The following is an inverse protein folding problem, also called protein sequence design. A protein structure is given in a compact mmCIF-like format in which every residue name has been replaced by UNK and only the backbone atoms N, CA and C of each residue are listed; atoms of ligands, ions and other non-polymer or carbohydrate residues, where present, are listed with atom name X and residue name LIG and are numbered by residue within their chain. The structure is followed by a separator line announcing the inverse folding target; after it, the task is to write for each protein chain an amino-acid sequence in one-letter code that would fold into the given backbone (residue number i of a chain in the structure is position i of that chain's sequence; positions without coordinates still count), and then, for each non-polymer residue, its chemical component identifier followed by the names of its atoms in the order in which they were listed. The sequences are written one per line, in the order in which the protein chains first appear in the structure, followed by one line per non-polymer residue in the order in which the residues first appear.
data_IF_282602994974
#
_entry.id   IF_282602994974
#
_cell.length_a   1.000
_cell.length_b   1.000
_cell.length_c   1.000
_cell.angle_alpha   90.00
_cell.angle_beta   90.00
_cell.angle_gamma   90.00
#
_symmetry.space_group_name_H-M   'P 1'
#
loop_
_entity.id
_entity.type
_entity.pdbx_description
1 polymer ?
#
# COMPACT_ATOMS: atom_id res chain seq x y z
N UNK A 1 4.92 5.07 -7.33
CA UNK A 1 4.42 5.58 -5.63
C UNK A 1 4.49 4.14 -4.96
N UNK A 2 3.97 3.28 -5.37
CA UNK A 2 4.64 1.97 -4.09
C UNK A 2 5.64 2.15 -3.66
N UNK A 3 7.15 1.81 -4.72
CA UNK A 3 7.97 1.40 -4.41
C UNK A 3 8.87 2.67 -3.37
N UNK A 4 8.62 3.84 -3.93
CA UNK A 4 9.42 5.18 -2.67
C UNK A 4 8.55 5.34 -1.68
N UNK A 5 6.95 4.57 -0.88
CA UNK A 5 6.70 5.13 -0.19
C UNK A 5 7.07 3.94 0.86
N UNK A 6 7.42 3.35 0.73
CA UNK A 6 7.86 1.52 1.81
C UNK A 6 9.30 2.51 2.37
N UNK A 7 10.21 2.48 1.45
CA UNK A 7 11.47 3.53 1.98
C UNK A 7 11.30 4.63 3.22
N UNK A 8 10.36 5.31 2.69
CA UNK A 8 9.84 6.51 3.40
C UNK A 8 9.47 6.15 4.86
N UNK A 9 8.54 5.21 4.65
CA UNK A 9 8.01 4.32 6.09
C UNK A 9 9.10 4.17 6.83
N UNK A 10 10.05 3.46 6.42
CA UNK A 10 11.13 2.87 7.01
C UNK A 10 12.32 3.91 7.50
N UNK A 11 12.43 5.26 6.61
CA UNK A 11 13.08 6.22 7.14
C UNK A 11 12.53 6.91 8.40
N UNK A 12 11.40 6.97 8.62
CA UNK A 12 10.70 7.48 9.65
C UNK A 12 10.86 6.83 10.92
N UNK A 13 11.03 5.42 10.55
CA UNK A 13 11.51 4.60 12.23
C UNK A 13 12.40 4.56 12.33
N UNK A 14 13.89 4.93 11.56
CA UNK A 14 15.29 5.12 11.65
C UNK A 14 15.44 6.46 12.50
N UNK A 15 14.66 7.29 12.26
CA UNK A 15 14.69 9.07 12.47
C UNK A 15 14.14 9.13 13.62
N UNK A 16 13.27 8.65 14.39
CA UNK A 16 12.24 8.78 15.42
C UNK A 16 12.78 7.69 16.90
N UNK A 17 13.13 8.09 17.45
CA UNK A 17 13.08 7.28 18.60
C UNK A 17 11.82 6.41 19.12
N UNK A 18 11.91 5.04 19.89
CA UNK A 18 11.03 3.98 19.96
C UNK A 18 9.82 4.75 20.35
N UNK A 19 9.78 5.78 21.51
CA UNK A 19 8.90 6.19 22.28
C UNK A 19 8.22 7.12 21.47
N UNK A 20 8.55 7.63 21.13
CA UNK A 20 8.01 9.03 20.20
C UNK A 20 7.57 7.95 18.66
N UNK A 21 7.79 6.84 18.34
CA UNK A 21 7.48 6.36 17.26
C UNK A 21 5.66 6.20 16.74
N UNK A 22 5.12 5.76 17.73
CA UNK A 22 4.01 6.21 17.40
C UNK A 22 3.21 7.29 16.99
N UNK A 23 4.10 8.27 17.45
CA UNK A 23 3.42 9.72 17.28
C UNK A 23 4.55 9.76 15.85
N UNK A 24 5.65 9.42 15.56
CA UNK A 24 5.73 9.87 14.50
C UNK A 24 4.92 9.19 13.24
N UNK A 25 4.37 7.85 13.42
CA UNK A 25 3.81 7.19 12.36
C UNK A 25 2.26 7.87 12.30
N UNK A 26 1.67 8.39 13.11
CA UNK A 26 0.51 9.32 13.44
C UNK A 26 0.67 10.60 12.52
N UNK A 27 1.22 11.23 12.66
CA UNK A 27 1.80 12.21 11.52
C UNK A 27 1.96 11.86 10.34
N UNK A 28 2.85 11.16 10.02
CA UNK A 28 3.11 10.66 9.12
C UNK A 28 1.47 10.12 8.02
N UNK A 29 0.87 9.38 8.41
CA UNK A 29 -0.97 8.90 8.65
C UNK A 29 -1.85 10.37 8.33
N UNK A 30 -1.44 11.28 9.32
CA UNK A 30 -2.10 12.66 9.28
C UNK A 30 -1.55 13.15 7.63
N UNK A 31 -0.67 13.70 7.48
CA UNK A 31 0.06 13.77 6.22
C UNK A 31 -0.58 13.17 4.96
N UNK A 32 -0.46 12.04 4.61
CA UNK A 32 -0.82 11.30 3.67
C UNK A 32 -2.21 11.48 3.24
N UNK A 33 -3.23 11.51 4.63
CA UNK A 33 -4.35 12.24 4.30
C UNK A 33 -4.67 13.07 4.06
N UNK A 34 -3.90 14.10 4.49
CA UNK A 34 -4.01 15.32 3.51
C UNK A 34 -3.36 15.86 2.40
N UNK A 35 -2.93 15.09 1.68
CA UNK A 35 -1.95 15.01 0.77
C UNK A 35 -3.42 14.03 -0.07
N UNK A 36 -4.03 13.27 0.28
CA UNK A 36 -5.06 12.51 -0.46
C UNK A 36 -6.34 13.37 -0.33
N UNK A 37 -6.86 14.05 0.67
CA UNK A 37 -7.46 15.12 0.40
C UNK A 37 -7.41 16.19 -0.69
N UNK A 38 -6.45 16.50 -1.35
CA UNK A 38 -5.76 16.98 -1.84
C UNK A 38 -5.78 16.99 -3.87
N UNK A 39 -5.26 15.76 -3.36
CA UNK A 39 -5.21 14.69 -4.46
C UNK A 39 -6.85 14.31 -5.23
N UNK A 40 -7.64 13.72 -4.29
CA UNK A 40 -9.10 13.23 -4.61
C UNK A 40 -9.62 14.82 -4.94
N UNK A 41 -9.57 16.48 -4.41
CA UNK A 41 -10.34 17.15 -4.87
C UNK A 41 -10.02 17.88 -6.16
N UNK A 42 -8.40 17.83 -6.55
CA UNK A 42 -7.86 18.19 -7.87
C UNK A 42 -8.59 18.03 -9.37
N UNK A 43 -9.42 16.97 -9.84
CA UNK A 43 -10.34 17.20 -10.90
C UNK A 43 -11.37 18.25 -10.36
N UNK A 44 -12.43 17.89 -9.53
CA UNK A 44 -13.31 19.24 -9.01
C UNK A 44 -13.07 20.18 -9.05
N UNK A 45 -11.39 20.83 -8.64
CA UNK A 45 -11.35 21.74 -8.28
C UNK A 45 -10.51 22.65 -9.88
N UNK A 46 -9.85 21.45 -10.69
CA UNK A 46 -9.76 22.10 -11.92
C UNK A 46 -11.17 22.59 -12.79
N UNK A 47 -11.81 21.71 -12.51
CA UNK A 47 -13.87 21.70 -13.60
C UNK A 47 -13.87 22.71 -12.81
N UNK A 48 -14.14 22.89 -11.49
CA UNK A 48 -15.37 24.23 -10.95
C UNK A 48 -14.80 25.61 -11.42
N UNK A 49 -13.47 25.66 -10.45
CA UNK A 49 -12.67 26.64 -10.20
C UNK A 49 -11.88 27.35 -11.44
N UNK A 50 -11.63 26.34 -11.93
CA UNK A 50 -10.57 26.49 -13.15
C UNK A 50 -10.79 26.22 -14.70
N UNK A 51 -12.20 26.23 -14.94
CA UNK A 51 -13.04 25.94 -16.00
C UNK A 51 -12.30 24.65 -16.85
N UNK A 52 -11.59 24.09 -16.57
CA UNK A 52 -11.03 22.70 -17.43
C UNK A 52 -11.81 21.84 -17.80
N UNK A 53 -12.16 21.47 -18.62
CA UNK A 53 -12.96 20.17 -19.29
C UNK A 53 -12.89 18.98 -18.50
N UNK A 54 -14.01 18.78 -17.98
CA UNK A 54 -14.09 16.85 -17.70
C UNK A 54 -14.55 15.61 -18.57
N UNK A 55 -14.95 15.98 -19.61
CA UNK A 55 -15.07 15.41 -20.80
C UNK A 55 -14.25 15.42 -21.74
N UNK A 56 -14.11 14.12 -22.51
CA UNK A 56 -13.38 14.05 -23.70
C UNK A 56 -14.36 12.95 -24.41
N UNK A 57 -13.73 13.16 -25.84
CA UNK A 57 -13.90 12.13 -26.73
C UNK A 57 -13.68 10.70 -26.22
N UNK A 58 -14.26 9.50 -27.07
CA UNK A 58 -14.35 8.41 -26.24
C UNK A 58 -13.30 8.05 -26.66
N UNK A 59 -12.94 6.96 -25.44
CA UNK A 59 -10.88 7.04 -25.26
C UNK A 59 -10.01 7.51 -25.05
N UNK A 60 -10.48 8.68 -24.99
CA UNK A 60 -9.17 10.04 -24.54
C UNK A 60 -9.48 10.01 -23.19
N UNK A 61 -8.84 10.64 -22.53
CA UNK A 61 -8.85 11.01 -20.97
C UNK A 61 -9.01 12.40 -20.53
N UNK A 62 -10.02 12.54 -20.23
CA UNK A 62 -10.58 14.49 -19.65
C UNK A 62 -8.92 15.07 -19.35
N UNK A 63 -9.23 16.38 -19.52
CA UNK A 63 -8.11 17.28 -19.65
C UNK A 63 -8.12 17.39 -18.09
N UNK A 64 -8.77 17.63 -17.02
CA UNK A 64 -8.97 17.55 -15.90
C UNK A 64 -7.92 16.45 -15.29
N UNK A 65 -8.41 15.33 -15.36
CA UNK A 65 -7.58 14.51 -15.03
C UNK A 65 -6.11 14.78 -15.41
N UNK A 66 -5.41 14.63 -16.45
CA UNK A 66 -4.35 14.02 -16.80
C UNK A 66 -3.74 15.70 -16.50
N UNK A 67 -4.52 17.42 -16.15
CA UNK A 67 -3.51 18.34 -15.36
C UNK A 67 -3.23 17.80 -14.10
N UNK A 68 -4.19 17.04 -13.12
CA UNK A 68 -4.16 16.07 -11.69
C UNK A 68 -3.33 15.30 -12.14
N UNK A 69 -2.93 14.54 -12.76
CA UNK A 69 -2.07 13.68 -12.70
C UNK A 69 -0.57 14.29 -13.08
N UNK A 70 -0.51 15.06 -13.68
CA UNK A 70 1.11 16.04 -13.52
C UNK A 70 1.13 16.60 -12.38
N UNK A 71 0.31 17.59 -12.03
CA UNK A 71 0.29 18.23 -10.38
C UNK A 71 0.78 16.98 -9.57
N UNK A 72 -0.05 16.03 -9.18
CA UNK A 72 0.61 15.11 -8.74
C UNK A 72 1.68 14.27 -8.70
N UNK A 73 2.39 14.49 -10.13
CA UNK A 73 3.67 14.17 -10.54
C UNK A 73 5.11 14.96 -10.09
N UNK A 74 4.19 16.28 -10.57
CA UNK A 74 5.02 17.18 -10.08
C UNK A 74 5.52 17.73 -8.71
N UNK A 75 4.42 16.77 -7.89
CA UNK A 75 4.35 17.08 -6.38
C UNK A 75 5.49 16.16 -5.58
N UNK A 76 5.28 14.96 -6.25
CA UNK A 76 6.15 13.50 -6.11
C UNK A 76 7.55 14.16 -6.09
N UNK A 77 8.01 14.76 -7.49
CA UNK A 77 9.06 14.31 -7.85
C UNK A 77 9.93 16.04 -6.95
N UNK A 78 9.16 16.56 -6.84
CA UNK A 78 9.52 17.90 -5.74
C UNK A 78 9.60 17.38 -4.49
N UNK A 79 8.89 16.70 -3.91
CA UNK A 79 8.71 16.21 -2.35
C UNK A 79 10.19 15.24 -2.45
N UNK A 80 10.27 14.67 -2.83
CA UNK A 80 11.61 13.55 -3.44
C UNK A 80 12.82 14.34 -3.19
N UNK A 81 12.51 15.07 -4.04
CA UNK A 81 14.09 16.29 -4.52
C UNK A 81 14.31 16.92 -3.19
N UNK A 82 13.20 17.63 -2.70
CA UNK A 82 13.25 18.46 -1.41
C UNK A 82 13.84 17.15 -0.52
N UNK A 83 13.11 16.10 0.33
CA UNK A 83 13.85 14.68 0.49
C UNK A 83 15.51 14.56 0.54
N UNK A 84 15.55 14.28 -0.05
CA UNK A 84 17.33 14.15 -0.89
C UNK A 84 18.49 15.03 -0.78
N UNK A 85 17.79 16.20 -1.13
CA UNK A 85 18.61 17.26 -0.63
C UNK A 85 19.02 18.12 0.53
N UNK A 86 17.41 18.00 1.38
CA UNK A 86 17.78 18.52 2.69
C UNK A 86 18.03 17.55 4.22
N UNK A 87 17.55 16.29 3.91
CA UNK A 87 17.48 15.01 4.78
C UNK A 87 19.32 14.32 4.81
N UNK A 88 19.60 14.28 5.36
CA UNK A 88 20.45 13.51 5.73
C UNK A 88 20.37 12.21 6.64
N UNK A 89 20.62 11.16 6.05
CA UNK A 89 20.20 9.82 6.58
C UNK A 89 21.28 9.42 7.88
N UNK A 90 21.29 8.72 9.12
CA UNK A 90 22.25 8.19 9.94
C UNK A 90 22.71 7.33 9.13
N UNK A 91 24.10 7.12 9.10
CA UNK A 91 25.13 5.85 9.17
C UNK A 91 24.25 4.64 9.64
N UNK A 92 24.93 3.46 8.89
CA UNK A 92 24.32 1.98 9.83
C UNK A 92 25.29 2.09 10.95
N UNK A 93 26.47 2.66 11.08
CA UNK A 93 26.82 2.28 12.34
C UNK A 93 26.59 3.32 13.40
N UNK A 94 26.09 4.73 13.32
CA UNK A 94 25.44 5.67 13.99
C UNK A 94 23.93 5.39 15.02
N UNK A 95 23.15 4.31 13.59
CA UNK A 95 22.24 3.79 13.97
C UNK A 95 22.00 2.87 15.20
N UNK A 96 23.26 1.87 15.03
CA UNK A 96 23.76 0.89 15.56
C UNK A 96 23.63 1.48 17.09
N UNK A 97 24.86 2.57 17.46
CA UNK A 97 25.06 3.39 18.20
C UNK A 97 23.80 4.17 19.02
N UNK A 98 22.59 4.36 18.38
CA UNK A 98 21.85 4.90 19.01
C UNK A 98 20.83 3.87 19.61
N UNK A 99 20.56 2.55 19.10
CA UNK A 99 19.65 1.30 19.60
C UNK A 99 20.55 0.29 20.96
N UNK A 100 21.56 0.99 21.24
CA UNK A 100 22.33 0.29 22.13
C UNK A 100 22.79 -1.32 21.20
N UNK A 101 23.61 -2.22 22.14
CA UNK A 101 23.26 -3.92 21.54
C UNK A 101 22.23 -4.95 21.45
N UNK A 102 20.81 -3.96 21.73
CA UNK A 102 19.82 -5.05 21.99
C UNK A 102 18.79 -5.07 20.74
N UNK A 103 18.86 -4.29 19.59
CA UNK A 103 18.10 -4.26 18.70
C UNK A 103 18.20 -4.34 17.30
N UNK A 104 19.76 -5.03 17.22
CA UNK A 104 19.11 -6.00 15.72
C UNK A 104 19.45 -7.47 15.99
N UNK A 105 18.02 -7.87 15.60
CA UNK A 105 17.75 -9.05 15.51
C UNK A 105 19.42 -9.78 15.30
N UNK A 106 19.81 -10.81 15.20
CA UNK A 106 20.92 -11.44 14.54
C UNK A 106 20.32 -11.89 13.89
N UNK A 107 21.01 -11.69 12.23
CA UNK A 107 20.66 -12.11 10.99
C UNK A 107 20.27 -13.45 11.23
N UNK A 108 19.89 -14.01 12.33
CA UNK A 108 19.76 -15.75 11.92
C UNK A 108 20.03 -16.49 11.07
N UNK A 109 21.35 -17.23 11.36
CA UNK A 109 21.41 -17.45 9.80
C UNK A 109 20.79 -18.50 9.27
N UNK A 110 19.84 -17.82 8.10
CA UNK A 110 18.59 -19.20 8.07
C UNK A 110 19.48 -19.84 6.76
N UNK A 111 19.10 -21.01 7.64
CA UNK A 111 19.54 -22.66 6.75
C UNK A 111 18.69 -22.60 5.67
N UNK A 112 19.42 -23.42 4.72
CA UNK A 112 18.66 -23.66 3.27
C UNK A 112 17.52 -24.25 3.28
N UNK A 113 17.45 -25.31 4.43
CA UNK A 113 16.43 -26.35 4.30
C UNK A 113 15.19 -25.75 4.97
N UNK A 114 15.12 -24.43 5.44
CA UNK A 114 14.03 -23.53 5.93
C UNK A 114 13.79 -22.78 5.19
N UNK A 115 14.52 -22.30 4.16
CA UNK A 115 14.48 -20.97 3.12
C UNK A 115 13.71 -22.20 1.60
N UNK A 116 13.61 -23.41 1.58
CA UNK A 116 12.99 -24.49 0.81
C UNK A 116 11.78 -24.67 1.31
N UNK A 117 11.86 -25.20 2.04
CA UNK A 117 10.80 -26.09 2.69
C UNK A 117 9.23 -25.58 2.52
N UNK A 118 8.75 -24.66 1.68
CA UNK A 118 7.05 -24.23 1.39
C UNK A 118 7.55 -23.88 -0.67
N UNK A 119 8.63 -24.26 -0.81
CA UNK A 119 9.36 -23.65 -2.31
C UNK A 119 7.89 -24.74 -3.43
N UNK A 120 8.06 -26.12 -3.44
CA UNK A 120 6.84 -26.78 -3.86
C UNK A 120 5.55 -26.52 -3.71
N UNK A 121 5.17 -26.45 -2.64
CA UNK A 121 3.80 -26.07 -2.01
C UNK A 121 3.11 -24.31 -2.94
N UNK A 122 4.37 -23.46 -2.97
CA UNK A 122 4.05 -22.37 -3.94
C UNK A 122 3.96 -21.93 -5.44
N UNK A 123 4.19 -23.33 -5.86
CA UNK A 123 4.69 -23.70 -7.02
C UNK A 123 3.35 -24.16 -7.61
N UNK A 124 3.20 -25.25 -7.12
CA UNK A 124 2.03 -26.28 -7.25
C UNK A 124 0.84 -25.09 -6.96
N UNK A 125 0.40 -24.47 -6.26
CA UNK A 125 -0.21 -23.57 -5.66
C UNK A 125 -0.64 -22.27 -7.15
N UNK A 126 0.67 -22.23 -7.61
CA UNK A 126 0.45 -21.12 -8.73
C UNK A 126 0.03 -22.02 -9.78
N UNK A 127 0.73 -23.36 -10.28
CA UNK A 127 0.02 -23.87 -11.54
C UNK A 127 -1.05 -24.35 -11.21
N UNK A 128 -1.82 -24.37 -10.05
CA UNK A 128 -3.22 -24.99 -9.64
C UNK A 128 -4.20 -23.52 -10.03
N UNK A 129 -3.62 -22.25 -9.88
CA UNK A 129 -4.07 -21.21 -10.33
C UNK A 129 -4.19 -20.73 -12.01
N UNK A 130 -3.29 -21.25 -12.52
CA UNK A 130 -3.09 -21.40 -13.71
C UNK A 130 -3.83 -21.99 -14.31
N UNK A 131 -3.76 -23.33 -14.22
CA UNK A 131 -4.90 -24.47 -14.32
C UNK A 131 -6.40 -24.30 -14.31
N UNK A 132 -6.74 -23.52 -13.06
CA UNK A 132 -8.17 -23.40 -13.28
C UNK A 132 -8.46 -21.87 -13.86
N UNK A 133 -7.55 -21.32 -14.37
CA UNK A 133 -8.09 -20.26 -15.46
C UNK A 133 -8.19 -20.96 -16.33
N UNK A 134 -7.67 -21.47 -16.99
CA UNK A 134 -7.46 -22.68 -18.27
C UNK A 134 -8.77 -22.99 -18.37
N UNK A 135 -9.09 -23.92 -17.12
CA UNK A 135 -9.94 -24.96 -16.92
C UNK A 135 -11.65 -24.82 -17.12
N UNK A 136 -11.09 -23.33 -16.26
CA UNK A 136 -12.93 -22.73 -15.72
C UNK A 136 -13.01 -21.16 -16.26
N UNK A 137 -12.25 -20.67 -17.54
CA UNK A 137 -12.26 -19.71 -18.33
C UNK A 137 -12.83 -18.68 -17.60
N UNK A 138 -11.84 -18.60 -16.62
CA UNK A 138 -10.97 -17.23 -15.38
C UNK A 138 -10.84 -16.24 -16.27
N UNK A 139 -10.90 -15.31 -15.56
CA UNK A 139 -10.45 -13.24 -16.56
C UNK A 139 -8.56 -13.54 -16.18
N UNK A 140 -8.85 -13.19 -17.69
CA UNK A 140 -6.64 -13.06 -17.73
C UNK A 140 -6.02 -12.37 -16.50
N UNK A 141 -6.00 -11.55 -15.54
CA UNK A 141 -5.68 -11.00 -14.46
C UNK A 141 -5.33 -11.64 -13.41
N UNK A 142 -5.72 -13.32 -13.85
CA UNK A 142 -5.65 -14.23 -12.42
C UNK A 142 -4.63 -15.24 -13.16
N UNK A 143 -4.03 -14.98 -13.98
CA UNK A 143 -3.09 -15.84 -14.55
C UNK A 143 -1.96 -14.67 -13.85
N UNK A 144 -1.68 -13.40 -13.44
CA UNK A 144 -0.52 -12.99 -12.49
C UNK A 144 -0.70 -13.41 -11.20
N UNK A 145 -1.54 -13.79 -10.56
CA UNK A 145 -1.83 -14.22 -9.27
C UNK A 145 -0.95 -15.42 -9.68
N UNK A 146 -1.13 -16.80 -10.09
CA UNK A 146 -0.82 -17.75 -10.49
C UNK A 146 0.85 -17.66 -10.79
N UNK A 147 1.27 -16.88 -11.30
CA UNK A 147 2.23 -16.52 -12.13
C UNK A 147 3.30 -16.26 -10.84
N UNK A 148 2.83 -15.04 -10.19
CA UNK A 148 3.61 -14.99 -8.35
C UNK A 148 3.61 -16.03 -7.69
N UNK A 149 2.84 -16.64 -7.33
CA UNK A 149 2.78 -17.81 -6.42
C UNK A 149 3.63 -18.58 -7.17
N UNK A 150 3.87 -19.03 -8.30
CA UNK A 150 5.29 -19.66 -8.71
C UNK A 150 6.21 -19.36 -9.09
N UNK A 151 6.39 -17.90 -9.21
CA UNK A 151 7.66 -17.17 -9.20
C UNK A 151 8.59 -16.95 -7.93
N UNK A 152 7.42 -16.85 -6.87
CA UNK A 152 8.16 -16.68 -5.57
C UNK A 152 8.36 -18.30 -4.60
N UNK A 153 7.67 -19.20 -5.23
CA UNK A 153 8.52 -20.73 -4.71
C UNK A 153 9.66 -21.00 -5.71
N UNK A 154 9.93 -20.63 -7.15
CA UNK A 154 11.60 -20.61 -8.14
C UNK A 154 12.14 -19.62 -6.86
N UNK A 155 11.76 -18.46 -6.99
CA UNK A 155 12.88 -17.69 -5.56
C UNK A 155 13.61 -18.07 -4.92
N UNK A 156 12.24 -19.17 -4.11
CA UNK A 156 13.00 -20.13 -3.11
C UNK A 156 13.86 -21.19 -3.55
N UNK A 157 13.76 -21.44 -4.25
CA UNK A 157 14.17 -22.84 -4.88
C UNK A 157 16.20 -22.23 -5.50
N UNK A 158 16.15 -21.17 -6.37
CA UNK A 158 16.77 -20.36 -6.66
C UNK A 158 17.79 -19.73 -5.76
N UNK A 159 17.42 -18.98 -4.65
CA UNK A 159 18.27 -18.80 -3.32
C UNK A 159 18.81 -19.53 -2.64
N UNK A 160 18.40 -20.55 -2.67
CA UNK A 160 18.75 -21.97 -1.99
C UNK A 160 20.12 -22.25 -2.84
N UNK A 161 19.95 -22.28 -4.06
CA UNK A 161 20.98 -22.50 -4.55
C UNK A 161 22.30 -22.04 -5.26
N UNK A 162 21.59 -20.63 -4.81
CA UNK A 162 22.30 -19.42 -4.56
C UNK A 162 23.93 -19.53 -3.28
N UNK A 163 23.03 -19.90 -2.34
CA UNK A 163 23.71 -19.95 -1.07
C UNK A 163 24.57 -21.39 -1.19
N UNK A 164 23.65 -22.38 -2.02
CA UNK A 164 24.85 -23.32 -1.66
C UNK A 164 26.40 -23.45 -2.35
N UNK A 165 26.02 -22.18 -3.56
CA UNK A 165 27.14 -21.98 -4.57
C UNK A 165 28.31 -21.27 -4.29
N UNK A 166 28.28 -20.22 -2.49
CA UNK A 166 28.55 -19.48 -1.88
C UNK A 166 28.28 -18.02 -2.46
N UNK A 167 27.04 -17.93 -3.51
CA UNK A 167 26.97 -16.59 -3.85
C UNK A 167 25.50 -15.98 -2.92
N UNK A 168 25.32 -16.68 -2.22
CA UNK A 168 24.06 -16.15 -1.06
C UNK A 168 23.93 -14.76 -0.17
N UNK A 169 24.94 -13.72 -0.80
CA UNK A 169 24.88 -12.03 -0.05
C UNK A 169 24.46 -11.62 -1.68
N UNK A 170 23.17 -11.95 -1.33
CA UNK A 170 22.10 -10.91 -2.67
C UNK A 170 21.37 -10.68 -2.10
N UNK A 171 20.15 -9.56 -2.35
CA UNK A 171 19.02 -9.12 -2.18
C UNK A 171 17.89 -9.94 -2.30
N UNK A 172 18.12 -10.98 -3.62
CA UNK A 172 17.24 -12.16 -3.57
C UNK A 172 17.06 -13.11 -2.22
N UNK A 173 18.10 -13.86 -2.01
CA UNK A 173 18.41 -14.58 -0.90
C UNK A 173 18.23 -13.75 0.43
N UNK A 174 18.35 -12.30 0.71
CA UNK A 174 18.22 -11.42 2.04
C UNK A 174 16.69 -11.52 1.97
N UNK A 175 15.75 -11.33 1.04
CA UNK A 175 14.72 -11.40 1.09
C UNK A 175 13.74 -12.97 1.44
N UNK A 176 14.28 -13.92 0.72
CA UNK A 176 13.71 -14.60 0.98
C UNK A 176 14.35 -15.01 2.43
N UNK A 177 15.38 -14.78 2.86
CA UNK A 177 15.54 -15.01 4.06
C UNK A 177 14.77 -14.84 5.34
N UNK A 178 14.40 -13.44 5.09
CA UNK A 178 14.02 -12.73 6.08
C UNK A 178 12.36 -13.03 6.07
N UNK A 179 12.23 -13.64 4.95
CA UNK A 179 10.37 -13.82 5.03
C UNK A 179 10.68 -15.26 5.32
N UNK A 180 11.36 -16.32 5.17
CA UNK A 180 11.51 -17.43 6.22
C UNK A 180 11.58 -17.29 7.39
N UNK A 181 12.35 -16.32 8.11
CA UNK A 181 12.44 -16.09 9.34
C UNK A 181 11.16 -15.24 9.80
N UNK A 182 10.33 -14.55 9.08
CA UNK A 182 9.13 -13.61 9.89
C UNK A 182 8.71 -14.56 11.00
N UNK A 183 8.94 -13.31 12.24
CA UNK A 183 8.10 -13.45 13.50
C UNK A 183 6.91 -13.82 13.06
N UNK A 184 6.13 -14.88 13.77
CA UNK A 184 4.79 -15.04 13.68
C UNK A 184 3.53 -14.63 14.60
N UNK A 185 4.45 -13.14 15.18
CA UNK A 185 3.55 -12.12 15.37
C UNK A 185 2.75 -10.95 13.60
N UNK A 186 4.34 -11.30 12.95
CA UNK A 186 4.03 -10.22 11.61
C UNK A 186 3.30 -11.36 10.79
N UNK A 187 3.31 -12.45 10.76
CA UNK A 187 2.76 -13.62 10.04
C UNK A 187 0.80 -13.57 10.17
N UNK A 188 0.42 -13.51 11.17
CA UNK A 188 -0.44 -12.95 11.55
C UNK A 188 -1.59 -11.62 11.53
N UNK A 189 -0.28 -10.73 11.31
CA UNK A 189 -0.51 -9.70 10.73
C UNK A 189 -0.53 -9.27 9.55
N UNK A 190 -0.16 -9.70 8.54
CA UNK A 190 0.01 -10.18 6.97
C UNK A 190 -1.53 -10.55 6.31
N UNK A 191 -1.72 -11.62 7.23
CA UNK A 191 -3.26 -12.55 7.30
C UNK A 191 -4.58 -11.42 7.15
N UNK A 192 -4.28 -10.50 8.65
CA UNK A 192 -5.53 -9.26 8.72
C UNK A 192 -5.10 -8.08 7.49
N UNK A 193 -3.84 -7.58 7.63
CA UNK A 193 -3.87 -7.04 6.34
C UNK A 193 -4.15 -6.93 4.98
N UNK A 194 -4.02 -8.34 4.78
CA UNK A 194 -4.78 -9.32 3.16
C UNK A 194 -5.93 -8.65 3.33
N UNK A 195 -6.91 -9.13 4.33
CA UNK A 195 -8.24 -9.12 4.05
C UNK A 195 -8.84 -7.34 4.40
N UNK A 196 -8.01 -6.98 5.45
CA UNK A 196 -8.16 -5.06 5.38
C UNK A 196 -8.09 -4.21 3.90
N UNK A 197 -6.85 -4.83 3.18
CA UNK A 197 -6.75 -4.00 2.12
C UNK A 197 -7.71 -5.33 1.03
N UNK A 198 -8.16 -5.94 0.59
CA UNK A 198 -9.08 -6.89 -0.36
C UNK A 198 -10.20 -5.58 -0.07
N UNK A 199 -10.57 -5.71 1.50
CA UNK A 199 -11.91 -4.59 1.20
C UNK A 199 -11.75 -3.09 1.41
N UNK A 200 -10.54 -2.67 1.04
CA UNK A 200 -10.48 -1.22 0.60
C UNK A 200 -10.25 -0.93 -0.72
N UNK A 201 -9.45 -2.43 -1.52
CA UNK A 201 -9.37 -2.38 -3.10
C UNK A 201 -11.01 -2.52 -3.41
N UNK A 202 -11.41 -3.44 -2.70
CA UNK A 202 -13.20 -3.59 -3.75
C UNK A 202 -14.14 -2.13 -3.29
N UNK A 203 -13.48 -1.15 -2.30
CA UNK A 203 -14.36 -0.27 -2.25
C UNK A 203 -13.64 0.88 -3.63
N UNK A 204 -12.36 0.99 -3.58
CA UNK A 204 -12.20 1.83 -4.57
C UNK A 204 -12.31 1.98 -6.15
N UNK A 205 -12.44 0.10 -6.17
CA UNK A 205 -12.51 0.27 -7.51
C UNK A 205 -14.06 0.34 -7.79
N UNK A 206 -15.41 -0.41 -7.04
CA UNK A 206 -16.59 0.00 -7.03
C UNK A 206 -17.52 0.76 -6.94
N UNK A 207 -16.69 1.91 -5.98
CA UNK A 207 -17.17 3.15 -5.81
C UNK A 207 -18.17 4.26 -6.97
N UNK A 208 -16.72 4.13 -8.04
CA UNK A 208 -17.06 5.42 -8.95
C UNK A 208 -18.03 4.70 -9.52
N UNK A 209 -18.11 3.64 -9.89
CA UNK A 209 -19.01 2.43 -11.05
C UNK A 209 -20.54 2.50 -10.71
N UNK A 210 -20.16 2.51 -8.77
CA UNK A 210 -22.08 2.16 -8.44
C UNK A 210 -22.50 3.82 -8.08
N UNK A 211 -21.72 4.54 -7.56
CA UNK A 211 -22.13 5.92 -7.70
C UNK A 211 -22.73 6.82 -8.80
N UNK A 212 -21.88 6.77 -9.95
CA UNK A 212 -22.07 7.12 -11.45
C UNK A 212 -23.60 6.52 -12.02
N UNK A 213 -23.63 5.27 -11.89
CA UNK A 213 -24.53 4.37 -12.21
C UNK A 213 -26.53 4.66 -11.65
N UNK A 214 -25.96 4.85 -9.90
CA UNK A 214 -26.85 4.58 -8.98
C UNK A 214 -27.48 6.47 -8.93
N UNK A 215 -26.75 6.89 -8.57
CA UNK A 215 -26.72 8.25 -8.44
C UNK A 215 -27.33 8.76 -9.59
N UNK A 216 -26.13 9.36 -10.74
CA UNK A 216 -26.05 10.04 -11.09
C UNK A 216 -26.97 9.18 -12.58
N UNK A 217 -27.12 8.23 -13.11
CA UNK A 217 -27.85 7.28 -14.21
C UNK A 217 -26.70 6.98 -15.29
N UNK A 218 -25.92 7.36 -14.92
CA UNK A 218 -25.13 6.72 -16.22
C UNK A 218 -24.07 6.04 -16.16
N UNK A 219 -23.86 4.95 -17.53
CA UNK A 219 -23.21 4.19 -17.45
C UNK A 219 -22.10 4.30 -18.61
N UNK A 220 -21.91 5.52 -19.41
CA UNK A 220 -21.16 5.72 -20.46
C UNK A 220 -20.63 6.49 -20.00
N UNK A 221 -18.90 6.46 -19.99
CA UNK A 221 -17.87 7.27 -19.14
C UNK A 221 -17.45 8.66 -20.58
N UNK A 222 -18.12 8.40 -21.81
CA UNK A 222 -18.06 9.79 -22.10
C UNK A 222 -18.66 10.97 -22.06
N UNK A 223 -19.96 10.26 -21.46
CA UNK A 223 -20.86 11.35 -20.63
C UNK A 223 -20.35 12.25 -19.97
N UNK A 224 -21.38 13.70 -19.78
CA UNK A 224 -21.38 14.94 -18.38
C UNK A 224 -21.53 14.47 -17.42
N UNK A 225 -22.91 13.77 -17.20
CA UNK A 225 -23.32 12.97 -15.86
C UNK A 225 -22.35 12.29 -15.63
N UNK A 226 -21.97 11.04 -16.16
CA UNK A 226 -20.36 10.16 -15.57
C UNK A 226 -19.78 10.92 -14.96
N UNK A 227 -19.10 11.70 -15.65
CA UNK A 227 -17.71 12.35 -15.47
C UNK A 227 -18.18 13.58 -13.94
N UNK A 228 -19.36 14.48 -14.21
CA UNK A 228 -20.04 14.92 -12.73
C UNK A 228 -19.95 13.62 -11.49
N UNK A 229 -20.33 12.75 -11.73
CA UNK A 229 -20.35 11.57 -10.66
C UNK A 229 -19.09 11.25 -9.74
N UNK A 230 -17.88 11.45 -10.85
CA UNK A 230 -16.84 10.52 -10.97
C UNK A 230 -16.13 11.33 -10.02
N UNK A 231 -15.64 13.22 -10.65
CA UNK A 231 -15.98 14.34 -9.88
C UNK A 231 -16.17 14.10 -8.42
N UNK A 232 -17.77 13.51 -8.11
CA UNK A 232 -18.03 13.65 -7.07
C UNK A 232 -17.92 12.90 -6.15
N UNK A 233 -17.40 11.38 -6.74
CA UNK A 233 -16.50 10.17 -5.60
C UNK A 233 -15.22 11.07 -5.16
N UNK A 234 -14.96 11.57 -6.38
CA UNK A 234 -13.19 12.59 -5.75
C UNK A 234 -13.74 13.12 -4.34
N UNK A 235 -15.15 13.98 -4.17
CA UNK A 235 -15.23 14.59 -2.94
C UNK A 235 -15.67 13.45 -1.75
N UNK A 236 -16.12 12.69 -2.33
CA UNK A 236 -16.41 11.63 -1.11
C UNK A 236 -15.06 10.73 -0.76
N UNK A 237 -14.00 10.57 -1.11
CA UNK A 237 -12.68 10.15 -0.95
C UNK A 237 -12.06 11.31 -0.21
N UNK A 238 -12.43 12.66 -0.38
CA UNK A 238 -11.41 13.51 0.24
C UNK A 238 -12.16 13.83 1.71
N UNK A 239 -13.35 13.60 1.70
CA UNK A 239 -13.97 13.70 3.14
C UNK A 239 -13.55 12.35 3.71
N UNK A 240 -13.79 11.14 3.31
CA UNK A 240 -12.63 9.76 3.77
C UNK A 240 -11.57 9.78 4.61
N UNK A 241 -10.65 10.75 3.30
CA UNK A 241 -9.44 10.84 3.41
C UNK A 241 -9.04 12.17 4.72
N UNK A 242 -9.65 12.85 4.91
CA UNK A 242 -9.75 13.94 5.83
C UNK A 242 -10.36 13.20 7.19
N UNK A 243 -11.12 12.55 7.15
CA UNK A 243 -11.44 11.92 8.65
C UNK A 243 -10.45 11.41 9.01
N UNK A 244 -9.73 10.09 8.32
CA UNK A 244 -8.43 9.89 8.12
C UNK A 244 -7.62 10.14 9.07
N UNK A 245 -7.37 11.70 7.99
CA UNK A 245 -6.11 12.37 8.79
C UNK A 245 -6.60 12.56 10.35
N UNK A 246 -7.73 13.24 10.45
CA UNK A 246 -8.08 13.65 11.88
C UNK A 246 -7.96 12.94 12.96
N UNK A 247 -8.33 11.66 12.34
CA UNK A 247 -8.42 10.00 13.16
C UNK A 247 -7.10 10.12 13.83
N UNK A 248 -6.24 10.58 12.88
CA UNK A 248 -4.80 10.34 13.11
C UNK A 248 -4.08 11.08 14.26
N UNK A 249 -4.41 12.23 14.31
CA UNK A 249 -3.92 12.63 15.85
C UNK A 249 -4.82 11.92 16.96
N UNK A 250 -5.93 11.36 17.12
CA UNK A 250 -6.42 10.97 18.16
C UNK A 250 -6.00 9.24 18.76
N UNK A 251 -5.01 8.88 17.85
CA UNK A 251 -4.92 7.42 17.35
C UNK A 251 -3.77 7.10 18.49
N UNK A 252 -2.83 7.75 18.75
CA UNK A 252 -1.78 7.77 19.86
C UNK A 252 -2.20 8.09 21.22
N UNK A 253 -3.16 8.66 21.48
CA UNK A 253 -3.95 8.76 23.10
C UNK A 253 -4.51 7.61 22.88
N UNK A 254 -5.34 7.01 22.44
CA UNK A 254 -6.23 6.61 21.99
C UNK A 254 -5.73 5.09 22.36
N UNK A 255 -4.35 4.94 22.07
CA UNK A 255 -3.38 3.63 21.84
C UNK A 255 -2.72 3.86 23.29
N UNK A 256 -2.58 4.73 23.67
CA UNK A 256 -1.86 4.67 25.28
C UNK A 256 -3.16 4.10 26.00
N UNK A 257 -4.11 4.74 26.19
CA UNK A 257 -5.15 4.63 26.86
C UNK A 257 -5.48 3.18 27.04
N UNK A 258 -5.87 2.35 25.83
CA UNK A 258 -6.39 1.14 25.58
C UNK A 258 -5.62 0.28 25.00
N UNK A 259 -4.07 0.33 24.93
CA UNK A 259 -3.16 -0.21 24.21
C UNK A 259 -3.74 -0.71 22.71
N UNK A 260 -2.04 -0.38 21.83
CA UNK A 260 -2.14 -0.63 20.17
C UNK A 260 -3.11 -1.58 19.73
N UNK A 261 -3.21 -2.99 20.21
CA UNK A 261 -4.51 -4.11 19.56
C UNK A 261 -5.63 -3.83 19.72
N UNK A 262 -6.06 -2.97 21.03
CA UNK A 262 -7.79 -2.68 21.27
C UNK A 262 -7.91 -1.62 20.31
N UNK A 263 -7.32 -0.42 19.99
CA UNK A 263 -7.08 0.17 19.30
C UNK A 263 -7.43 -0.10 18.00
N UNK A 264 -6.77 -0.71 17.33
CA UNK A 264 -6.66 -1.51 16.22
C UNK A 264 -7.77 -2.46 15.88
N UNK A 265 -8.22 -2.76 17.00
CA UNK A 265 -9.61 -3.87 16.35
C UNK A 265 -10.84 -2.69 16.68
N UNK A 266 -10.64 -2.04 17.19
CA UNK A 266 -11.77 -0.93 16.96
C UNK A 266 -11.94 -0.14 15.87
N UNK A 267 -10.84 0.10 15.30
CA UNK A 267 -10.46 0.61 14.12
C UNK A 267 -10.90 -0.29 12.86
N UNK A 268 -10.92 -1.86 12.72
CA UNK A 268 -11.49 -2.75 12.37
C UNK A 268 -12.86 -2.78 12.27
N UNK A 269 -13.47 -3.10 13.59
CA UNK A 269 -14.83 -3.12 13.61
C UNK A 269 -15.77 -1.71 13.37
N UNK A 270 -14.72 -0.54 13.10
CA UNK A 270 -15.53 0.58 12.75
C UNK A 270 -15.53 0.54 11.73
N UNK A 271 -14.58 0.42 10.97
CA UNK A 271 -14.56 0.21 9.12
C UNK A 271 -15.67 -1.00 9.06
N UNK A 272 -15.47 -2.25 9.72
CA UNK A 272 -16.55 -2.91 9.04
C UNK A 272 -18.20 -3.00 8.83
N UNK A 273 -17.73 -1.79 10.61
CA UNK A 273 -19.52 -1.50 9.80
C UNK A 273 -19.66 0.00 9.39
N UNK A 274 -19.11 1.08 8.76
CA UNK A 274 -19.02 1.53 7.26
C UNK A 274 -19.23 0.87 6.18
N UNK A 275 -18.37 -0.72 6.54
CA UNK A 275 -19.25 -1.36 4.77
C UNK A 275 -20.56 -2.18 5.01
N UNK A 276 -21.13 -2.45 6.05
CA UNK A 276 -22.63 -2.76 6.14
C UNK A 276 -23.91 -1.62 6.18
N UNK A 277 -23.56 -0.37 6.27
CA UNK A 277 -24.46 1.00 6.37
C UNK A 277 -24.47 1.27 4.78
#
# INVERSE_FOLDING_TARGET
LNISMEPFRAFVGDMVDDDQSTAGYAFQTAFIGAGAVAASLAPTLLTQVFGVSNVAPEGEIPQSVRLAFYLGAAALLGAVLWTVLSVKEYSPDQLRGFDGESHVPARGAVTTPAMVRHAPLWIIAGLAVIGAVLGLGLDKPVYILGAMLAAFGLAQLASARLVATGHGDNVLCHIVADLAAMPVTMRKLCLVQFFTWSALFIMWIYTTPIVTARVFGATDTASQAYNDGADWVGVLFAIYSGVAALTAFILPRLARAIGRRNTHIIGLLAGAAGFAS
#
